data_IF_424192059139
#
_entry.id   IF_424192059139
#
_cell.length_a   1.000
_cell.length_b   1.000
_cell.length_c   1.000
_cell.angle_alpha   90.00
_cell.angle_beta   90.00
_cell.angle_gamma   90.00
#
_symmetry.space_group_name_H-M   'P 1'
#
loop_
_entity.id
_entity.type
_entity.pdbx_description
1 polymer ?
#
# COMPACT_ATOMS: atom_id res chain seq x y z
N UNK A 1 -8.11 0.50 11.01
CA UNK A 1 -8.43 1.72 10.27
C UNK A 1 -7.64 2.91 10.62
N UNK A 2 -7.05 4.07 10.40
CA UNK A 2 -6.52 5.23 10.53
C UNK A 2 -6.39 6.10 9.81
N UNK A 3 -6.69 7.11 9.79
CA UNK A 3 -7.06 8.50 9.01
C UNK A 3 -5.81 9.71 9.53
N UNK A 4 -5.46 10.08 8.50
CA UNK A 4 -4.59 11.68 9.25
C UNK A 4 -4.66 12.76 7.69
N UNK A 5 -4.02 13.97 8.47
CA UNK A 5 -4.52 14.90 7.57
C UNK A 5 -6.01 15.69 7.01
N UNK A 6 -5.58 16.75 6.21
CA UNK A 6 -6.69 17.23 5.32
C UNK A 6 -6.10 18.02 4.15
N UNK A 7 -6.56 16.99 2.69
CA UNK A 7 -7.40 15.83 2.73
C UNK A 7 -7.02 15.03 3.29
N UNK A 8 -7.56 13.48 3.81
CA UNK A 8 -7.22 12.47 4.42
C UNK A 8 -6.38 11.45 4.23
N UNK A 9 -5.11 11.04 4.31
CA UNK A 9 -4.76 9.75 3.78
C UNK A 9 -5.33 8.59 4.64
N UNK A 10 -5.57 7.99 4.17
CA UNK A 10 -6.37 6.27 5.11
C UNK A 10 -5.48 5.25 5.20
N UNK A 11 -5.73 4.21 6.13
CA UNK A 11 -4.96 3.28 5.61
C UNK A 11 -5.73 2.03 6.73
N UNK A 12 -5.94 1.39 5.59
CA UNK A 12 -6.74 0.21 6.57
C UNK A 12 -5.82 -1.18 6.39
N UNK A 13 -5.65 -1.63 7.20
CA UNK A 13 -5.35 -3.13 7.54
C UNK A 13 -6.38 -4.36 7.70
N UNK A 14 -5.84 -5.93 7.40
CA UNK A 14 -7.42 -7.17 7.18
C UNK A 14 -7.55 -7.10 5.89
N UNK A 15 -7.12 -6.87 4.96
CA UNK A 15 -7.67 -6.70 3.42
C UNK A 15 -7.37 -8.83 3.18
N UNK A 16 -8.12 -9.24 2.29
CA UNK A 16 -8.25 -10.03 1.46
C UNK A 16 -6.54 -9.59 0.45
N UNK A 17 -5.28 -10.69 0.75
CA UNK A 17 -4.01 -10.48 -0.25
C UNK A 17 -4.12 -10.36 -1.61
N UNK A 18 -3.66 -9.95 -2.32
CA UNK A 18 -3.89 -9.40 -3.46
C UNK A 18 -3.44 -10.94 -4.24
N UNK A 19 -4.55 -11.42 -5.14
CA UNK A 19 -3.57 -12.24 -6.24
C UNK A 19 -2.93 -11.62 -7.33
N UNK A 20 -1.81 -12.61 -8.21
CA UNK A 20 -1.17 -12.01 -9.35
C UNK A 20 -1.82 -10.88 -10.12
N UNK A 21 -1.38 -9.76 -10.21
CA UNK A 21 -1.67 -9.16 -11.12
C UNK A 21 -0.59 -8.25 -12.18
N UNK A 22 -1.24 -7.61 -13.21
CA UNK A 22 -0.33 -6.74 -14.23
C UNK A 22 0.04 -5.31 -13.92
N UNK A 23 -0.98 -4.62 -12.40
CA UNK A 23 -0.62 -3.29 -12.20
C UNK A 23 0.64 -3.01 -11.94
N UNK A 24 1.14 -1.75 -11.62
CA UNK A 24 2.17 -1.22 -11.01
C UNK A 24 2.43 -1.62 -9.48
N UNK A 25 3.47 -2.07 -9.63
CA UNK A 25 4.34 -3.02 -8.64
C UNK A 25 6.04 -2.05 -8.10
N UNK A 26 5.74 -1.73 -6.83
CA UNK A 26 6.98 -0.99 -6.17
C UNK A 26 7.95 -2.23 -5.00
N UNK A 27 8.43 -1.78 -4.80
CA UNK A 27 9.37 -2.32 -3.48
C UNK A 27 9.91 -0.67 -2.59
N UNK A 28 8.83 -0.34 -1.59
CA UNK A 28 9.28 0.51 -0.45
C UNK A 28 9.95 -0.11 0.64
N UNK A 29 11.16 0.04 1.48
CA UNK A 29 11.27 -0.46 2.35
C UNK A 29 11.40 -2.23 2.18
N UNK A 30 12.01 -2.84 1.34
CA UNK A 30 11.65 -3.94 1.23
C UNK A 30 10.07 -4.53 1.34
N UNK A 31 9.27 -3.87 1.54
CA UNK A 31 7.23 -4.30 1.09
C UNK A 31 7.63 -4.12 0.31
N UNK A 32 6.59 -4.67 -0.56
CA UNK A 32 5.88 -4.53 -1.97
C UNK A 32 4.83 -4.19 -2.00
N UNK A 33 4.11 -3.13 -2.79
CA UNK A 33 3.14 -2.80 -2.87
C UNK A 33 2.56 -2.51 -4.52
N UNK A 34 1.47 -2.86 -4.98
CA UNK A 34 0.62 -2.78 -5.86
C UNK A 34 -0.34 -1.23 -5.87
N UNK A 35 0.16 -0.53 -6.84
CA UNK A 35 -0.24 0.78 -6.74
C UNK A 35 -1.40 1.13 -7.86
N UNK A 36 -2.51 2.00 -7.89
CA UNK A 36 -3.15 2.24 -8.79
C UNK A 36 -3.82 3.81 -8.59
N UNK A 37 -3.92 4.29 -9.55
CA UNK A 37 -4.38 5.62 -9.79
C UNK A 37 -5.67 5.45 -9.28
N UNK A 38 -6.01 6.92 -8.70
CA UNK A 38 -7.67 6.81 -8.76
C UNK A 38 -8.06 8.41 -8.91
N UNK A 39 -9.19 8.92 -8.83
CA UNK A 39 -9.78 9.99 -9.88
C UNK A 39 -8.95 11.11 -8.72
N UNK A 40 -9.27 11.34 -7.72
CA UNK A 40 -8.47 12.59 -6.84
C UNK A 40 -6.95 11.84 -6.19
N UNK A 41 -6.38 10.85 -6.84
CA UNK A 41 -4.82 10.24 -5.91
C UNK A 41 -4.21 8.89 -6.34
N UNK A 42 -4.04 8.35 -5.36
CA UNK A 42 -3.39 6.81 -5.40
C UNK A 42 -4.19 5.79 -4.72
N UNK A 43 -3.92 4.65 -5.02
CA UNK A 43 -4.03 3.72 -3.57
C UNK A 43 -2.60 2.87 -3.80
N UNK A 44 -2.26 2.62 -2.81
CA UNK A 44 -1.06 1.40 -2.17
C UNK A 44 -1.42 0.14 -1.84
N UNK A 45 -1.40 -1.23 -2.22
CA UNK A 45 -1.95 -2.35 -1.32
C UNK A 45 -1.12 -2.99 -0.99
N UNK A 46 -0.43 -3.53 -0.01
CA UNK A 46 0.78 -4.89 0.09
C UNK A 46 0.48 -5.31 -0.78
N UNK A 47 1.63 -5.98 -1.29
CA UNK A 47 1.80 -7.38 -1.88
C UNK A 47 2.64 -8.15 -0.94
N UNK A 48 2.23 -9.58 -1.44
CA UNK A 48 3.56 -10.07 -0.68
C UNK A 48 2.91 -10.67 0.88
N UNK A 49 1.75 -9.68 1.53
CA UNK A 49 1.31 -9.67 2.70
C UNK A 49 0.09 -10.57 3.47
N UNK A 50 -0.40 -11.15 4.16
CA UNK A 50 -1.35 -11.48 4.57
C UNK A 50 -1.78 -11.22 6.19
N UNK A 51 -2.35 -10.73 6.35
CA UNK A 51 -3.17 -10.08 5.64
C UNK A 51 -3.24 -8.81 4.79
N UNK A 52 -3.11 -8.18 3.91
CA UNK A 52 -3.14 -6.85 3.06
C UNK A 52 -3.42 -5.42 3.96
N UNK A 53 -2.53 -4.75 3.78
CA UNK A 53 -2.68 -3.34 4.07
C UNK A 53 -2.62 -2.59 2.84
N UNK A 54 -3.77 -1.52 2.80
CA UNK A 54 -4.66 -0.50 1.47
C UNK A 54 -4.01 0.60 2.02
N UNK A 55 -3.50 1.87 1.51
CA UNK A 55 -3.45 3.03 2.10
C UNK A 55 -3.70 3.40 0.62
N UNK A 56 -4.94 4.93 1.33
CA UNK A 56 -5.45 5.52 -0.07
C UNK A 56 -4.48 6.90 0.37
N UNK A 57 -3.82 7.41 -0.91
CA UNK A 57 -3.38 9.18 -0.70
C UNK A 57 -4.13 9.73 -1.81
N UNK A 58 -4.37 10.90 -1.11
CA UNK A 58 -5.11 12.22 -2.11
C UNK A 58 -3.72 13.05 -3.11
N UNK A 59 -4.00 13.02 -4.12
CA UNK A 59 -3.08 13.50 -4.90
C UNK A 59 -2.47 15.33 -4.66
N UNK A 60 -3.08 15.36 -3.52
CA UNK A 60 -2.33 16.60 -2.57
C UNK A 60 -0.86 16.41 -1.82
N UNK A 61 -0.63 15.18 -1.70
CA UNK A 61 0.51 14.64 -1.48
C UNK A 61 1.45 14.11 -1.94
N UNK A 62 1.62 13.88 -3.59
CA UNK A 62 2.09 13.32 -4.35
C UNK A 62 1.78 11.78 -4.37
N UNK A 63 2.80 11.34 -5.16
CA UNK A 63 2.68 9.95 -5.54
C UNK A 63 2.45 9.47 -3.77
N UNK A 64 1.41 8.19 -4.01
CA UNK A 64 1.87 7.29 -3.02
C UNK A 64 2.99 6.44 -2.44
N UNK A 65 4.12 5.93 -3.37
CA UNK A 65 5.30 5.49 -2.67
C UNK A 65 6.13 6.02 -1.99
N UNK A 66 5.91 7.69 -2.21
CA UNK A 66 6.49 8.71 -1.08
C UNK A 66 6.29 8.72 0.07
N UNK A 67 5.14 8.32 0.35
CA UNK A 67 4.13 8.11 1.68
C UNK A 67 4.72 6.83 2.69
N UNK A 68 4.39 5.96 1.85
CA UNK A 68 4.51 3.73 1.87
C UNK A 68 6.10 3.98 3.30
N UNK A 69 7.05 4.52 3.80
CA UNK A 69 8.36 4.44 4.62
C UNK A 69 7.63 4.22 5.53
N UNK A 70 6.28 5.68 6.00
CA UNK A 70 5.60 5.54 7.46
C UNK A 70 5.31 4.08 7.20
N UNK A 71 4.41 3.17 6.80
CA UNK A 71 3.85 1.98 6.80
C UNK A 71 4.66 0.99 7.01
N UNK A 72 5.60 1.10 6.60
CA UNK A 72 6.97 -0.29 6.68
C UNK A 72 6.79 -0.72 7.47
N UNK A 73 6.86 -0.19 9.16
CA UNK A 73 7.68 -1.02 9.96
C UNK A 73 6.08 -1.79 10.55
N UNK A 74 4.81 -1.38 10.23
CA UNK A 74 4.09 -2.13 10.24
C UNK A 74 3.67 -3.30 9.35
N UNK A 75 3.69 -3.06 7.93
CA UNK A 75 3.58 -3.38 6.69
C UNK A 75 4.74 -5.29 6.94
N UNK A 76 5.80 -4.90 7.38
CA UNK A 76 7.08 -5.99 7.35
C UNK A 76 6.73 -6.68 8.50
N UNK A 77 6.22 -6.40 9.54
CA UNK A 77 5.23 -7.35 10.64
C UNK A 77 4.88 -8.33 10.00
N UNK A 78 3.60 -8.18 8.92
CA UNK A 78 2.82 -9.44 8.38
C UNK A 78 3.66 -10.02 7.91
N UNK A 79 2.50 -11.30 8.17
CA UNK A 79 3.25 -12.82 7.10
C UNK A 79 3.05 -12.41 6.10
N UNK A 80 4.20 -13.61 5.31
CA UNK A 80 4.08 -12.63 4.23
C UNK A 80 3.55 -14.69 3.48
N UNK A 81 3.00 -14.07 2.12
CA UNK A 81 2.66 -15.15 1.10
C UNK A 81 3.32 -15.79 -0.25
N UNK A 82 4.53 -15.38 -0.19
CA UNK A 82 5.86 -15.30 -0.64
C UNK A 82 5.14 -14.53 -2.01
N UNK A 83 4.30 -14.08 -2.53
CA UNK A 83 4.66 -13.33 -3.62
C UNK A 83 5.38 -11.77 -3.64
N UNK A 84 5.86 -11.57 -4.39
CA UNK A 84 6.67 -10.55 -5.02
C UNK A 84 6.86 -9.67 -6.18
N UNK A 85 7.26 -8.56 -6.15
CA UNK A 85 6.64 -8.16 -7.20
C UNK A 85 8.07 -8.18 -8.50
N UNK A 86 7.87 -8.36 -9.54
CA UNK A 86 8.64 -9.00 -10.70
C UNK A 86 9.36 -7.80 -11.43
#
# INVERSE_FOLDING_TARGET
>A
MAAWGDPAVIARCGLEPLGPTTDDCVTVDGVDWVVRSLSDGSMATTYGRDPAIEVLAPGAYGPVPLLLPAFSPVASSLPTNGRHCT
#
